data_IF_781540714083
#
_entry.id   IF_781540714083
#
_cell.length_a   1.000
_cell.length_b   1.000
_cell.length_c   1.000
_cell.angle_alpha   90.00
_cell.angle_beta   90.00
_cell.angle_gamma   90.00
#
_symmetry.space_group_name_H-M   'P 1'
#
loop_
_entity.id
_entity.type
_entity.pdbx_description
1 polymer ?
#
# COMPACT_ATOMS: atom_id res chain seq x y z
N UNK A 1 -14.61 23.70 24.85
CA UNK A 1 -13.87 23.83 23.57
C UNK A 1 -13.25 22.84 23.02
N UNK A 2 -11.97 21.73 23.77
CA UNK A 2 -11.57 20.61 23.65
C UNK A 2 -12.33 19.23 23.83
N UNK A 3 -13.65 19.70 24.61
CA UNK A 3 -14.78 18.60 24.17
C UNK A 3 -15.46 18.46 23.47
N UNK A 4 -15.83 20.01 22.64
CA UNK A 4 -16.95 19.44 21.28
C UNK A 4 -15.68 19.10 20.22
N UNK A 5 -14.48 19.56 20.00
CA UNK A 5 -13.91 19.23 18.97
C UNK A 5 -13.81 17.13 18.98
N UNK A 6 -13.56 16.53 20.07
CA UNK A 6 -13.58 15.52 20.04
C UNK A 6 -14.72 15.05 19.77
N UNK A 7 -15.53 15.74 20.05
CA UNK A 7 -17.07 14.97 20.16
C UNK A 7 -17.68 14.98 18.45
N UNK A 8 -17.08 16.10 17.89
CA UNK A 8 -17.47 16.47 15.90
C UNK A 8 -16.76 15.49 15.63
N UNK A 9 -15.46 15.05 15.42
CA UNK A 9 -14.33 14.23 15.06
C UNK A 9 -15.48 12.74 15.48
N UNK A 10 -15.78 12.42 16.33
CA UNK A 10 -16.49 11.05 16.61
C UNK A 10 -17.66 10.86 16.20
N UNK A 11 -17.93 12.26 15.97
CA UNK A 11 -19.57 12.16 15.30
C UNK A 11 -19.35 12.10 13.70
N UNK A 12 -18.12 12.73 12.99
CA UNK A 12 -17.49 12.61 11.55
C UNK A 12 -17.23 11.01 11.70
N UNK A 13 -16.35 10.31 12.75
CA UNK A 13 -16.62 8.60 12.16
C UNK A 13 -17.27 8.17 12.53
N UNK A 14 -18.51 8.31 13.22
CA UNK A 14 -19.67 7.55 13.04
C UNK A 14 -20.63 7.71 11.76
N UNK A 15 -20.53 9.20 11.14
CA UNK A 15 -21.23 9.18 9.68
C UNK A 15 -20.57 8.32 8.43
N UNK A 16 -19.06 8.58 8.72
CA UNK A 16 -18.17 7.96 7.81
C UNK A 16 -18.29 6.52 7.74
N UNK A 17 -18.68 5.42 8.73
CA UNK A 17 -18.70 4.74 9.55
C UNK A 17 -20.23 4.05 8.78
N UNK A 18 -21.67 4.78 9.08
CA UNK A 18 -22.81 4.78 8.59
C UNK A 18 -23.08 4.55 7.14
N UNK A 19 -21.58 5.34 6.45
CA UNK A 19 -21.70 5.27 4.82
C UNK A 19 -20.71 4.23 3.94
N UNK A 20 -20.23 3.61 5.25
CA UNK A 20 -19.60 2.29 4.78
C UNK A 20 -19.47 0.91 3.57
N UNK A 21 -21.23 1.14 3.64
CA UNK A 21 -21.72 0.20 2.83
C UNK A 21 -21.48 0.82 1.31
N UNK A 22 -21.87 2.06 1.07
CA UNK A 22 -21.77 3.11 -0.40
C UNK A 22 -20.20 3.30 -0.63
N UNK A 23 -19.31 3.04 0.33
CA UNK A 23 -17.79 3.08 -0.15
C UNK A 23 -17.18 2.41 -0.43
N UNK A 24 -17.63 1.04 0.20
CA UNK A 24 -17.26 -0.50 -0.14
C UNK A 24 -18.29 -0.53 -2.11
N UNK A 25 -19.25 -0.46 -2.16
CA UNK A 25 -19.57 -0.52 -3.65
C UNK A 25 -19.04 0.52 -4.47
N UNK A 26 -18.26 1.66 -4.27
CA UNK A 26 -17.93 2.73 -4.66
C UNK A 26 -16.59 1.99 -5.54
N UNK A 27 -16.03 1.57 -3.99
CA UNK A 27 -14.69 0.74 -4.21
C UNK A 27 -14.62 -0.37 -5.47
N UNK A 28 -15.59 -1.27 -4.97
CA UNK A 28 -15.71 -2.47 -5.79
C UNK A 28 -16.05 -1.86 -7.54
N UNK A 29 -16.75 -0.47 -7.73
CA UNK A 29 -16.86 -0.38 -8.91
C UNK A 29 -15.60 0.36 -9.46
N UNK A 30 -14.93 1.00 -9.06
CA UNK A 30 -13.72 1.70 -9.09
C UNK A 30 -12.76 0.05 -9.09
N UNK A 31 -12.56 -0.40 -8.65
CA UNK A 31 -11.55 -2.03 -8.58
C UNK A 31 -12.26 -2.87 -10.09
N UNK A 32 -13.15 -3.05 -10.26
CA UNK A 32 -13.89 -3.50 -11.50
C UNK A 32 -13.70 -2.58 -12.66
N UNK A 33 -13.89 -1.15 -12.94
CA UNK A 33 -12.99 -0.16 -14.01
C UNK A 33 -11.79 -0.64 -14.64
N UNK A 34 -10.92 -0.45 -13.44
CA UNK A 34 -9.54 -1.27 -13.89
C UNK A 34 -9.46 -2.32 -14.32
N UNK A 35 -9.81 -3.42 -13.62
CA UNK A 35 -9.65 -4.82 -14.16
C UNK A 35 -9.87 -5.19 -15.59
N UNK A 36 -11.22 -3.99 -16.29
CA UNK A 36 -11.07 -3.79 -17.65
C UNK A 36 -10.07 -3.79 -18.84
N UNK A 37 -9.31 -2.60 -18.11
CA UNK A 37 -8.21 -2.33 -18.62
C UNK A 37 -6.86 -3.44 -18.64
N UNK A 38 -6.99 -3.74 -17.72
CA UNK A 38 -5.63 -4.93 -17.33
C UNK A 38 -5.76 -6.24 -18.00
N UNK A 39 -6.54 -6.34 -18.61
CA UNK A 39 -6.80 -7.73 -19.44
C UNK A 39 -5.63 -8.36 -20.74
N UNK A 40 -4.28 -7.42 -20.91
CA UNK A 40 -3.05 -7.63 -21.54
C UNK A 40 -2.22 -8.07 -20.38
N UNK A 41 -2.51 -8.50 -19.18
CA UNK A 41 -1.17 -9.26 -18.25
C UNK A 41 -1.56 -9.94 -17.23
N UNK A 42 -2.19 -11.12 -18.36
CA UNK A 42 -2.87 -12.33 -17.69
C UNK A 42 -1.15 -13.24 -17.16
N UNK A 43 -0.30 -13.10 -16.27
CA UNK A 43 0.70 -13.58 -15.61
C UNK A 43 -0.79 -14.39 -14.86
N UNK A 44 -0.25 -15.95 -15.14
CA UNK A 44 -0.49 -17.30 -14.40
C UNK A 44 -0.44 -17.32 -12.49
N UNK A 45 -1.84 -16.94 -11.99
CA UNK A 45 -1.77 -16.97 -10.93
C UNK A 45 -1.59 -17.84 -9.60
N UNK A 46 -1.01 -17.73 -9.18
CA UNK A 46 -0.17 -19.19 -8.23
C UNK A 46 -1.38 -19.91 -7.38
N UNK A 47 -1.29 -21.24 -7.38
CA UNK A 47 -2.03 -22.17 -6.54
C UNK A 47 -3.04 -23.70 -7.21
N UNK A 48 -3.71 -23.32 -8.54
CA UNK A 48 -3.92 -24.44 -9.01
C UNK A 48 -3.53 -24.27 -11.10
N UNK A 49 -2.93 -23.16 -11.15
CA UNK A 49 -2.75 -22.85 -12.24
C UNK A 49 -1.11 -23.76 -12.51
N UNK A 50 -1.01 -24.23 -13.97
CA UNK A 50 -0.10 -25.57 -15.08
C UNK A 50 0.94 -24.76 -15.20
N UNK A 51 2.24 -24.38 -15.18
CA UNK A 51 3.18 -24.18 -15.19
C UNK A 51 3.73 -24.84 -16.51
N UNK A 52 4.00 -26.15 -16.26
CA UNK A 52 4.67 -26.98 -17.46
C UNK A 52 4.65 -28.17 -17.15
N UNK A 53 4.82 -29.00 -18.33
CA UNK A 53 5.04 -30.16 -17.75
C UNK A 53 6.43 -30.71 -17.85
N UNK A 54 7.52 -31.72 -17.34
CA UNK A 54 8.61 -31.94 -16.93
C UNK A 54 8.86 -33.58 -17.02
N UNK A 55 9.48 -34.39 -17.79
CA UNK A 55 9.47 -35.49 -17.47
C UNK A 55 9.85 -36.13 -16.27
N UNK A 56 9.46 -37.01 -15.64
CA UNK A 56 9.05 -37.84 -14.45
C UNK A 56 10.60 -38.24 -14.47
N UNK A 57 10.75 -37.87 -13.11
CA UNK A 57 12.68 -38.26 -12.77
C UNK A 57 12.16 -39.42 -11.29
N UNK A 58 12.77 -40.47 -11.42
CA UNK A 58 12.71 -41.22 -9.62
C UNK A 58 12.75 -40.70 -8.26
N UNK A 59 11.74 -40.63 -7.90
CA UNK A 59 11.83 -40.36 -6.66
C UNK A 59 10.68 -38.65 -6.44
N UNK A 60 10.39 -38.36 -7.59
CA UNK A 60 9.19 -37.18 -7.56
C UNK A 60 7.59 -38.10 -7.40
N UNK A 61 7.24 -37.74 -7.09
CA UNK A 61 5.69 -37.33 -6.17
C UNK A 61 4.76 -38.21 -7.08
N UNK A 62 4.47 -39.28 -7.20
CA UNK A 62 3.19 -40.26 -8.47
C UNK A 62 2.29 -39.69 -8.14
N UNK A 63 1.63 -38.46 -6.96
CA UNK A 63 0.61 -37.62 -6.77
C UNK A 63 0.33 -36.59 -8.07
N UNK A 64 1.42 -36.35 -8.47
CA UNK A 64 1.71 -34.95 -9.27
C UNK A 64 1.94 -35.64 -11.07
N UNK A 65 1.94 -36.71 -11.16
CA UNK A 65 1.79 -37.50 -12.83
C UNK A 65 0.43 -37.35 -13.37
N UNK A 66 0.59 -35.91 -14.40
CA UNK A 66 -0.35 -36.32 -15.15
C UNK A 66 -0.50 -37.53 -16.41
N UNK A 67 -1.44 -38.58 -15.96
CA UNK A 67 -1.67 -39.74 -16.42
C UNK A 67 -2.38 -39.81 -18.21
N UNK A 68 -3.03 -38.27 -18.12
CA UNK A 68 -3.74 -38.30 -19.29
C UNK A 68 -2.67 -38.13 -20.58
N UNK A 69 -1.61 -37.08 -20.36
CA UNK A 69 -0.69 -36.48 -21.07
C UNK A 69 0.09 -37.96 -21.56
N UNK A 70 0.94 -38.13 -20.09
CA UNK A 70 2.15 -39.35 -19.83
C UNK A 70 1.21 -40.78 -21.00
N UNK A 71 0.15 -41.04 -21.00
CA UNK A 71 -0.83 -41.92 -22.01
C UNK A 71 -0.68 -41.71 -23.66
N UNK A 72 -0.11 -40.44 -23.47
CA UNK A 72 -0.02 -40.30 -25.27
C UNK A 72 1.39 -40.52 -25.87
N UNK A 73 2.38 -41.01 -25.29
CA UNK A 73 3.61 -40.94 -25.70
C UNK A 73 4.12 -42.11 -24.82
N UNK A 74 5.83 -42.20 -24.76
CA UNK A 74 6.36 -43.20 -24.10
C UNK A 74 7.13 -42.63 -22.77
N UNK A 75 6.87 -41.17 -22.29
CA UNK A 75 7.11 -40.76 -21.76
C UNK A 75 6.61 -40.73 -20.21
N UNK A 76 7.00 -40.50 -19.18
CA UNK A 76 5.79 -39.88 -17.69
C UNK A 76 6.04 -38.45 -17.57
N UNK A 77 4.96 -37.81 -17.39
CA UNK A 77 4.89 -36.39 -17.68
C UNK A 77 4.70 -35.96 -16.15
N UNK A 78 5.24 -35.38 -15.02
CA UNK A 78 4.86 -34.59 -14.27
C UNK A 78 4.01 -32.81 -14.67
N UNK A 79 2.87 -32.68 -14.03
CA UNK A 79 2.55 -31.65 -13.84
C UNK A 79 3.20 -30.60 -12.86
N UNK A 80 4.31 -29.79 -13.46
CA UNK A 80 4.89 -28.16 -12.40
C UNK A 80 3.88 -27.77 -11.96
N UNK A 81 3.28 -27.20 -11.02
CA UNK A 81 2.40 -26.23 -10.40
C UNK A 81 3.28 -25.07 -9.66
N UNK A 82 3.55 -23.53 -11.02
CA UNK A 82 4.41 -22.93 -9.72
C UNK A 82 3.82 -22.32 -8.32
N UNK A 83 4.47 -23.05 -7.11
CA UNK A 83 3.95 -22.13 -6.05
C UNK A 83 4.26 -20.84 -5.72
N UNK A 84 3.60 -19.92 -5.89
CA UNK A 84 3.78 -18.11 -5.24
C UNK A 84 3.50 -18.35 -3.88
N UNK A 85 4.02 -18.48 -2.83
CA UNK A 85 3.49 -18.00 -1.70
C UNK A 85 2.98 -16.76 -2.09
N UNK A 86 1.50 -16.77 -1.79
CA UNK A 86 0.78 -15.23 -1.48
C UNK A 86 1.71 -14.46 -0.53
N UNK A 87 1.61 -13.15 -1.43
CA UNK A 87 2.48 -11.62 -0.50
C UNK A 87 1.38 -10.99 0.29
N UNK A 88 2.02 -11.19 1.53
CA UNK A 88 1.51 -10.51 2.18
C UNK A 88 1.36 -8.14 2.04
N UNK A 89 0.26 -7.68 2.41
CA UNK A 89 -0.15 -6.43 2.04
C UNK A 89 -0.86 -5.99 3.03
N UNK A 90 0.16 -5.06 3.91
CA UNK A 90 -0.65 -4.07 4.94
C UNK A 90 -1.14 -2.86 4.38
N UNK A 91 -2.22 -2.50 4.45
CA UNK A 91 -2.99 -0.98 4.22
C UNK A 91 -3.30 -0.76 5.60
N UNK A 92 -2.66 0.72 5.82
CA UNK A 92 -2.89 1.73 6.69
C UNK A 92 -3.28 2.27 6.18
N UNK A 93 -4.83 3.06 6.00
CA UNK A 93 -5.45 4.75 6.37
C UNK A 93 -5.29 5.15 7.48
N UNK A 94 -4.76 6.34 7.66
CA UNK A 94 -4.18 7.10 8.42
C UNK A 94 -5.32 7.94 8.05
N UNK A 95 -6.92 8.08 9.50
CA UNK A 95 -7.41 8.68 9.52
C UNK A 95 -7.47 9.73 10.52
N UNK A 96 -6.72 10.49 10.53
CA UNK A 96 -6.46 11.48 11.54
C UNK A 96 -7.85 12.67 11.57
N UNK A 97 -7.51 13.30 12.28
CA UNK A 97 -8.93 14.45 13.11
C UNK A 97 -8.63 15.44 11.24
N UNK A 98 -8.06 15.75 10.70
CA UNK A 98 -7.82 16.76 9.99
C UNK A 98 -8.01 15.97 8.47
N UNK A 99 -8.25 14.93 8.39
CA UNK A 99 -8.94 13.43 6.97
C UNK A 99 -10.49 13.87 7.28
N UNK A 100 -11.18 14.55 7.89
CA UNK A 100 -12.74 14.24 7.73
C UNK A 100 -12.91 15.84 7.10
N UNK A 101 -12.15 16.31 6.91
CA UNK A 101 -12.96 18.10 6.50
C UNK A 101 -12.72 17.84 4.79
N UNK A 102 -13.53 18.79 4.28
CA UNK A 102 -13.38 18.49 2.24
C UNK A 102 -13.61 20.51 2.61
N UNK A 103 -12.80 20.91 1.05
CA UNK A 103 -12.89 22.22 1.08
C UNK A 103 -14.48 22.22 0.12
N UNK A 104 -15.39 21.51 -0.27
CA UNK A 104 -16.56 21.17 -1.20
C UNK A 104 -17.45 20.37 -0.26
N UNK A 105 -18.76 20.41 -0.64
CA UNK A 105 -20.08 19.45 -0.18
C UNK A 105 -19.82 18.36 -1.28
N UNK A 106 -19.62 18.97 -2.69
CA UNK A 106 -19.52 18.37 -3.86
C UNK A 106 -18.13 17.17 -4.07
N UNK A 107 -17.19 17.20 -3.41
CA UNK A 107 -16.47 16.51 -3.46
C UNK A 107 -16.09 15.36 -1.72
N UNK A 108 -15.43 14.12 -2.05
CA UNK A 108 -15.79 13.79 -0.64
C UNK A 108 -14.52 13.99 0.14
N UNK A 109 -14.85 13.65 1.82
CA UNK A 109 -13.72 14.20 2.60
C UNK A 109 -12.10 13.29 2.25
N UNK A 110 -11.15 13.76 2.48
CA UNK A 110 -9.82 13.01 2.30
C UNK A 110 -9.65 11.29 3.30
N UNK A 111 -10.58 11.59 4.23
CA UNK A 111 -11.22 10.17 5.01
C UNK A 111 -12.04 9.01 4.10
N UNK A 112 -13.06 9.52 3.50
CA UNK A 112 -13.85 9.15 2.22
C UNK A 112 -12.58 8.65 1.40
N UNK A 113 -12.08 9.59 0.22
CA UNK A 113 -11.70 9.13 -0.63
C UNK A 113 -10.38 7.85 0.11
N UNK A 114 -9.52 8.22 1.02
CA UNK A 114 -8.65 7.12 1.56
C UNK A 114 -8.80 5.60 2.14
N UNK A 115 -10.46 5.81 2.15
CA UNK A 115 -11.33 4.29 2.38
C UNK A 115 -11.30 3.60 1.06
N UNK A 116 -12.11 4.46 0.12
CA UNK A 116 -12.22 4.35 -1.10
C UNK A 116 -11.24 3.69 -2.00
N UNK A 117 -9.89 4.37 -1.70
CA UNK A 117 -8.54 3.63 -2.63
C UNK A 117 -7.99 2.77 -1.60
N UNK A 118 -8.49 2.46 -0.65
CA UNK A 118 -7.39 1.47 0.44
C UNK A 118 -8.69 -0.01 0.20
N UNK A 119 -10.07 -0.07 0.27
CA UNK A 119 -10.90 -1.19 -0.22
C UNK A 119 -10.60 -1.47 -1.23
N UNK A 120 -10.52 -0.14 -2.37
CA UNK A 120 -10.07 -1.10 -3.55
C UNK A 120 -9.56 -1.29 -4.28
N UNK A 121 -7.96 -1.18 -3.62
CA UNK A 121 -7.26 -1.90 -3.85
C UNK A 121 -6.87 -2.86 -2.98
N UNK A 122 -7.43 -3.39 -1.76
CA UNK A 122 -7.46 -4.39 -1.14
C UNK A 122 -8.50 -5.43 -2.19
N UNK A 123 -10.03 -5.36 -2.18
CA UNK A 123 -10.46 -6.01 -3.91
C UNK A 123 -9.56 -6.88 -4.86
N UNK A 124 -8.60 -5.18 -5.18
CA UNK A 124 -7.85 -6.25 -6.73
C UNK A 124 -6.84 -7.39 -5.67
N UNK A 125 -5.46 -6.72 -5.28
CA UNK A 125 -5.00 -7.88 -4.37
C UNK A 125 -5.47 -8.84 -4.32
N UNK A 126 -7.19 -8.81 -3.21
CA UNK A 126 -7.47 -10.36 -3.14
C UNK A 126 -7.78 -11.15 -4.32
N UNK A 127 -8.25 -10.90 -5.23
CA UNK A 127 -8.77 -11.19 -6.55
C UNK A 127 -7.53 -11.63 -6.80
N UNK A 128 -6.39 -11.11 -6.41
CA UNK A 128 -5.25 -11.92 -7.68
C UNK A 128 -4.41 -12.46 -6.68
N UNK A 129 -5.06 -13.20 -5.53
CA UNK A 129 -4.52 -14.58 -4.32
C UNK A 129 -3.70 -13.93 -3.66
N UNK A 130 -3.66 -12.48 -3.22
CA UNK A 130 -2.59 -11.76 -1.93
C UNK A 130 -3.17 -12.40 -0.99
N UNK A 131 -2.81 -12.21 0.26
CA UNK A 131 -3.16 -11.50 1.74
C UNK A 131 -3.15 -10.01 1.55
N UNK A 132 -4.60 -9.12 2.42
CA UNK A 132 -4.03 -8.29 2.89
C UNK A 132 -4.45 -8.18 4.25
N UNK A 133 -4.15 -6.98 5.05
CA UNK A 133 -4.21 -7.13 6.19
C UNK A 133 -4.17 -5.27 6.71
N UNK A 134 -4.50 -5.08 7.92
CA UNK A 134 -4.86 -3.91 8.41
C UNK A 134 -4.17 -3.66 9.65
N UNK A 135 -3.67 -2.60 10.17
CA UNK A 135 -2.93 -2.51 11.47
C UNK A 135 -4.23 -1.76 12.66
N UNK A 136 -5.52 -2.89 12.80
CA UNK A 136 -6.34 -2.56 14.02
C UNK A 136 -5.31 -3.31 15.44
N UNK A 137 -5.94 -3.20 16.07
CA UNK A 137 -5.33 -4.04 17.23
C UNK A 137 -5.25 -5.02 16.93
N UNK A 138 -6.13 -5.71 16.79
CA UNK A 138 -6.38 -7.28 16.42
C UNK A 138 -5.56 -7.81 14.97
N UNK A 139 -4.98 -7.15 14.07
CA UNK A 139 -3.78 -6.75 13.02
C UNK A 139 -4.80 -7.51 11.88
N UNK A 140 -6.25 -7.49 11.59
CA UNK A 140 -7.14 -7.80 11.02
C UNK A 140 -6.63 -8.39 9.59
N UNK A 141 -6.26 -9.65 9.06
CA UNK A 141 -5.91 -10.04 7.55
C UNK A 141 -7.16 -10.59 6.93
N UNK A 142 -7.31 -10.93 5.43
CA UNK A 142 -8.30 -11.52 4.77
C UNK A 142 -7.74 -12.04 3.73
N UNK A 143 -7.98 -13.00 2.75
CA UNK A 143 -7.20 -13.74 2.03
C UNK A 143 -8.86 -13.99 0.54
N UNK A 144 -10.45 -13.70 1.06
CA UNK A 144 -10.90 -13.64 0.37
C UNK A 144 -12.25 -11.92 0.54
N UNK A 145 -12.48 -11.89 -1.25
CA UNK A 145 -13.45 -10.94 -0.54
C UNK A 145 -14.91 -10.81 -0.44
N UNK A 146 -15.26 -11.83 -0.04
CA UNK A 146 -16.30 -12.17 1.21
C UNK A 146 -16.17 -11.52 2.24
N UNK A 147 -14.90 -11.43 3.23
CA UNK A 147 -14.62 -10.74 3.84
C UNK A 147 -13.84 -9.52 4.01
N UNK A 148 -14.45 -8.21 2.74
CA UNK A 148 -14.07 -7.17 2.40
C UNK A 148 -14.74 -6.27 3.37
N UNK A 149 -15.80 -6.51 3.84
CA UNK A 149 -16.51 -5.52 4.98
C UNK A 149 -15.82 -5.78 5.94
N UNK A 150 -15.38 -6.93 6.97
CA UNK A 150 -14.61 -7.00 8.13
C UNK A 150 -13.41 -6.08 8.01
N UNK A 151 -12.85 -6.12 6.45
CA UNK A 151 -11.45 -5.58 6.81
C UNK A 151 -12.17 -3.77 6.58
N UNK A 152 -12.80 -3.61 5.51
CA UNK A 152 -13.18 -2.05 6.27
C UNK A 152 -13.39 -1.18 7.27
N UNK A 153 -14.49 -2.23 7.92
CA UNK A 153 -14.60 -2.25 9.78
C UNK A 153 -13.24 -1.90 10.79
N UNK A 154 -11.95 -2.84 10.19
CA UNK A 154 -10.60 -2.62 11.01
C UNK A 154 -10.13 -1.59 10.13
N UNK A 155 -10.17 -1.37 9.23
CA UNK A 155 -9.64 0.06 8.38
C UNK A 155 -10.11 1.28 9.75
N UNK A 156 -11.13 1.51 9.70
CA UNK A 156 -11.87 2.51 10.88
C UNK A 156 -11.14 2.35 12.17
N UNK A 157 -10.63 1.44 12.89
CA UNK A 157 -10.01 1.22 14.09
C UNK A 157 -8.45 1.25 13.80
N UNK A 158 -8.02 1.61 12.84
CA UNK A 158 -6.43 1.69 13.08
C UNK A 158 -6.05 2.98 13.49
N UNK A 159 -4.57 3.18 13.92
CA UNK A 159 -4.33 4.52 14.65
C UNK A 159 -4.11 5.97 13.67
N UNK A 160 -4.40 6.48 14.16
CA UNK A 160 -4.35 7.89 13.41
C UNK A 160 -3.26 8.50 12.78
N UNK A 161 -1.98 8.02 14.17
CA UNK A 161 -0.72 9.04 14.11
C UNK A 161 0.57 7.64 13.21
N UNK A 162 1.34 8.01 12.82
CA UNK A 162 2.46 7.65 12.17
C UNK A 162 3.41 7.67 13.43
N UNK A 163 3.51 9.19 13.76
CA UNK A 163 4.44 9.36 14.48
C UNK A 163 4.23 9.14 15.90
N UNK A 164 3.10 8.56 16.44
CA UNK A 164 3.33 7.67 17.78
C UNK A 164 3.01 6.24 17.52
N UNK A 165 2.76 5.55 16.67
CA UNK A 165 2.25 4.44 16.54
C UNK A 165 3.12 3.76 15.66
N UNK A 166 3.83 3.81 14.71
CA UNK A 166 4.26 3.69 13.47
C UNK A 166 5.57 2.38 14.00
N UNK A 167 6.44 3.19 15.32
CA UNK A 167 7.20 2.32 15.97
C UNK A 167 6.96 0.77 16.43
N UNK A 168 5.59 1.24 17.28
CA UNK A 168 5.35 -0.14 17.03
C UNK A 168 4.67 -1.40 16.58
N UNK A 169 4.30 -1.48 14.94
CA UNK A 169 3.80 -1.76 14.25
C UNK A 169 4.86 -2.53 13.49
N UNK A 170 5.11 -3.94 13.64
CA UNK A 170 5.87 -4.66 12.85
C UNK A 170 5.18 -5.51 11.51
N UNK A 171 4.91 -5.45 10.61
CA UNK A 171 4.44 -6.15 9.37
C UNK A 171 5.02 -7.67 9.56
N UNK A 172 6.19 -7.90 10.09
CA UNK A 172 7.04 -8.86 9.63
C UNK A 172 8.43 -8.31 8.09
N UNK A 173 9.08 -9.36 7.94
CA UNK A 173 9.85 -9.66 6.52
C UNK A 173 9.11 -10.14 5.64
N UNK A 174 9.59 -9.13 4.73
CA UNK A 174 9.04 -9.87 3.13
C UNK A 174 7.47 -9.25 3.01
N UNK A 175 7.44 -7.98 3.25
CA UNK A 175 5.81 -7.75 3.15
C UNK A 175 5.74 -6.51 2.28
N UNK A 176 4.76 -5.51 2.00
CA UNK A 176 4.59 -4.17 1.46
C UNK A 176 3.53 -3.82 2.38
N UNK A 177 3.64 -2.69 2.64
CA UNK A 177 3.42 -1.58 3.29
C UNK A 177 2.47 -0.48 2.51
N UNK A 178 1.91 -0.43 2.81
CA UNK A 178 0.90 0.78 2.22
C UNK A 178 0.21 1.81 3.07
N UNK A 179 0.47 2.68 3.31
CA UNK A 179 0.04 3.96 3.80
C UNK A 179 -0.44 5.38 3.46
N UNK A 180 -1.58 5.73 3.36
CA UNK A 180 -2.28 6.34 3.23
C UNK A 180 -3.03 7.17 4.05
N UNK A 181 -2.97 8.87 3.62
CA UNK A 181 -3.06 9.79 4.42
C UNK A 181 -2.94 11.12 3.91
N UNK A 182 -3.09 12.16 4.90
CA UNK A 182 -2.53 13.64 4.13
C UNK A 182 -1.16 13.96 4.93
N UNK A 183 -1.12 13.19 5.84
CA UNK A 183 0.43 13.23 6.66
C UNK A 183 0.81 14.64 7.39
N UNK A 184 -0.35 15.57 7.77
CA UNK A 184 -0.20 16.63 8.26
C UNK A 184 0.67 16.94 9.73
N UNK A 185 0.97 15.64 10.21
CA UNK A 185 1.62 15.29 11.28
C UNK A 185 3.28 15.97 11.12
N UNK A 186 3.29 15.59 9.84
CA UNK A 186 5.23 16.08 8.99
C UNK A 186 5.71 17.38 9.75
N UNK A 187 4.48 18.70 9.76
CA UNK A 187 4.50 19.80 9.98
C UNK A 187 4.90 20.00 11.45
N UNK A 188 4.60 18.93 12.68
CA UNK A 188 4.89 19.63 14.02
C UNK A 188 5.71 17.81 14.93
N UNK A 189 5.58 16.73 13.99
CA UNK A 189 6.61 15.56 14.12
C UNK A 189 7.28 15.19 13.53
N UNK A 190 7.80 15.80 12.29
CA UNK A 190 8.63 15.03 11.45
C UNK A 190 9.55 14.22 11.17
N UNK A 191 10.42 14.54 12.38
CA UNK A 191 11.53 13.90 12.91
C UNK A 191 11.10 12.28 13.26
N UNK A 192 10.39 12.21 14.33
CA UNK A 192 8.98 11.61 14.70
C UNK A 192 8.86 10.78 13.99
N UNK A 193 7.93 11.24 13.09
CA UNK A 193 7.05 10.20 11.71
C UNK A 193 8.11 9.55 10.95
N UNK A 194 9.11 10.68 10.10
CA UNK A 194 10.52 9.82 9.03
C UNK A 194 11.21 8.69 10.22
N UNK A 195 10.92 8.78 11.52
CA UNK A 195 11.78 7.84 11.99
C UNK A 195 10.61 6.52 11.80
N UNK A 196 9.84 6.32 12.46
CA UNK A 196 8.79 5.37 12.53
C UNK A 196 8.21 4.68 11.03
N UNK A 197 8.44 5.84 9.84
CA UNK A 197 7.99 5.00 8.76
C UNK A 197 9.70 4.13 8.11
N UNK A 198 10.92 4.86 8.77
CA UNK A 198 11.90 4.19 8.59
C UNK A 198 12.04 2.94 9.37
N UNK A 199 11.41 2.65 10.09
CA UNK A 199 11.44 1.58 10.79
C UNK A 199 10.39 0.09 10.69
N UNK A 200 9.25 0.83 9.51
CA UNK A 200 8.38 0.14 9.09
C UNK A 200 8.92 -0.53 7.97
N UNK A 201 10.13 0.23 6.96
CA UNK A 201 10.73 -0.44 5.83
C UNK A 201 12.18 -0.67 5.97
N UNK A 202 12.60 -0.90 7.26
CA UNK A 202 14.25 -1.71 7.81
C UNK A 202 13.62 -3.23 7.60
N UNK A 203 12.76 -4.15 7.15
CA UNK A 203 12.16 -5.47 7.32
C UNK A 203 12.68 -5.64 5.90
N UNK A 204 13.28 -4.92 4.83
CA UNK A 204 13.30 -5.30 3.68
C UNK A 204 11.51 -5.21 2.75
N UNK A 205 11.07 -4.18 3.42
CA UNK A 205 9.45 -4.24 2.97
C UNK A 205 9.56 -3.54 2.49
N UNK A 206 8.59 -3.63 0.80
CA UNK A 206 8.64 -2.34 -0.15
C UNK A 206 7.21 -1.77 0.60
N UNK A 207 6.68 -0.45 0.26
CA UNK A 207 5.85 -0.34 0.34
C UNK A 207 5.40 1.13 -0.37
N UNK A 208 4.54 2.25 -0.05
CA UNK A 208 4.14 2.86 -0.93
C UNK A 208 3.15 4.26 0.34
N UNK A 209 3.97 5.66 -0.75
CA UNK A 209 2.97 6.71 0.55
C UNK A 209 2.10 7.15 -0.21
N UNK A 210 0.71 6.84 0.18
CA UNK A 210 -0.34 7.68 -0.75
C UNK A 210 -1.00 9.24 -0.01
N UNK A 211 -0.21 10.35 -0.48
CA UNK A 211 -0.51 11.58 -0.30
C UNK A 211 -1.62 11.96 -0.41
N UNK A 212 -2.75 11.86 0.38
CA UNK A 212 -4.22 12.43 0.02
C UNK A 212 -4.54 13.88 0.42
N UNK A 213 -4.55 14.92 -0.79
CA UNK A 213 -5.05 15.72 -0.59
C UNK A 213 -6.05 16.85 -0.86
N UNK A 214 -6.68 17.39 0.06
CA UNK A 214 -7.72 18.58 -0.71
C UNK A 214 -7.42 19.55 -1.71
N UNK A 215 -8.29 19.61 -2.82
CA UNK A 215 -7.61 20.75 -3.87
C UNK A 215 -7.42 22.37 -3.31
N UNK A 216 -7.95 22.49 -2.43
CA UNK A 216 -7.96 24.09 -1.42
C UNK A 216 -6.39 23.82 -0.32
N UNK A 217 -5.75 23.01 -0.54
CA UNK A 217 -4.62 22.17 0.07
C UNK A 217 -3.28 22.98 -1.04
N UNK A 218 -3.82 22.42 -2.19
CA UNK A 218 -2.85 22.69 -3.20
C UNK A 218 -3.16 24.15 -3.68
N UNK A 219 -4.49 24.73 -4.25
CA UNK A 219 -4.58 26.09 -4.85
C UNK A 219 -5.44 26.13 -3.87
N UNK A 220 -5.43 27.73 -2.70
CA UNK A 220 -6.61 28.07 -1.70
C UNK A 220 -7.10 29.17 -2.62
N UNK A 221 -8.73 28.60 -2.60
CA UNK A 221 -9.59 29.57 -3.08
C UNK A 221 -9.99 30.74 -2.58
N UNK A 222 -9.08 31.08 -1.01
CA UNK A 222 -9.54 31.93 -0.32
C UNK A 222 -9.06 33.52 -0.64
N UNK A 223 -9.79 34.47 -0.26
CA UNK A 223 -10.16 35.41 -0.20
C UNK A 223 -10.23 36.57 0.92
N UNK A 224 -9.75 37.75 1.27
CA UNK A 224 -9.95 38.87 2.07
C UNK A 224 -9.93 37.84 3.56
N UNK A 225 -11.16 38.14 4.39
CA UNK A 225 -11.06 37.68 5.89
C UNK A 225 -11.04 36.19 5.89
N UNK A 226 -10.47 35.66 6.05
CA UNK A 226 -10.58 33.91 6.70
C UNK A 226 -10.03 33.67 8.39
N UNK A 227 -10.59 32.53 8.47
CA UNK A 227 -10.85 31.85 10.47
C UNK A 227 -10.46 30.25 9.54
N UNK A 228 -8.96 30.64 10.15
CA UNK A 228 -8.59 28.86 9.80
C UNK A 228 -9.02 28.44 11.48
N UNK A 229 -9.59 26.97 11.47
CA UNK A 229 -9.89 26.20 12.37
C UNK A 229 -8.95 25.02 12.67
N UNK A 230 -7.99 24.87 13.48
CA UNK A 230 -6.96 23.87 13.80
C UNK A 230 -8.14 22.49 13.83
N UNK A 231 -7.81 21.48 13.75
CA UNK A 231 -8.79 20.02 13.50
C UNK A 231 -8.48 19.51 15.07
N UNK A 232 -7.52 19.85 15.97
CA UNK A 232 -7.04 19.33 16.88
C UNK A 232 -7.38 19.90 18.32
N UNK A 233 -7.25 21.21 18.07
CA UNK A 233 -7.38 21.84 19.36
C UNK A 233 -8.38 23.21 19.19
N UNK A 234 -9.07 22.98 18.14
CA UNK A 234 -10.03 23.99 18.13
C UNK A 234 -9.32 25.60 18.39
N UNK A 235 -7.79 25.84 17.93
CA UNK A 235 -7.73 26.91 18.09
C UNK A 235 -7.92 27.36 16.61
N UNK A 236 -8.57 29.18 16.71
CA UNK A 236 -9.26 29.70 15.67
C UNK A 236 -8.04 30.85 15.14
N UNK A 237 -6.97 30.97 14.19
CA UNK A 237 -5.89 31.65 14.09
C UNK A 237 -7.39 32.65 12.77
N UNK A 238 -7.48 33.73 13.25
CA UNK A 238 -8.03 34.60 12.17
C UNK A 238 -7.50 35.86 11.50
N UNK A 239 -7.32 35.39 10.22
CA UNK A 239 -6.43 36.65 9.23
C UNK A 239 -7.67 37.70 8.26
N UNK A 240 -7.56 38.74 8.25
CA UNK A 240 -8.52 39.73 7.71
C UNK A 240 -8.15 39.92 6.10
N UNK A 241 -7.07 39.39 6.13
CA UNK A 241 -6.37 39.07 4.41
C UNK A 241 -5.81 38.09 4.81
N UNK A 242 -6.45 36.73 3.48
CA UNK A 242 -5.30 35.52 3.31
C UNK A 242 -4.27 36.16 2.17
N UNK A 243 -4.46 37.00 1.44
CA UNK A 243 -3.56 37.23 0.37
C UNK A 243 -1.88 38.14 1.20
N UNK A 244 -1.70 38.44 2.22
CA UNK A 244 -1.06 38.51 2.91
C UNK A 244 -0.52 37.21 4.35
N UNK A 245 -0.97 36.56 3.57
CA UNK A 245 -0.93 34.55 4.37
C UNK A 245 -0.50 33.79 2.92
N UNK A 246 -0.69 33.96 1.86
CA UNK A 246 -0.54 33.20 0.48
C UNK A 246 0.54 32.37 0.82
N UNK A 247 1.40 33.45 0.27
CA UNK A 247 2.78 33.14 0.11
C UNK A 247 3.29 32.18 1.49
N UNK A 248 3.17 32.33 2.40
CA UNK A 248 3.83 31.32 3.42
C UNK A 248 2.91 30.36 3.60
N UNK A 249 1.59 30.66 3.06
CA UNK A 249 0.90 28.87 2.78
C UNK A 249 1.46 28.18 1.71
N UNK A 250 1.78 28.78 0.55
CA UNK A 250 2.21 28.07 -0.70
C UNK A 250 3.78 27.22 -0.28
N UNK A 251 4.48 28.04 0.61
CA UNK A 251 5.87 27.68 1.13
C UNK A 251 6.01 26.59 1.53
N UNK A 252 4.61 26.30 3.15
CA UNK A 252 4.72 25.59 4.17
C UNK A 252 4.01 24.06 3.13
N UNK A 253 3.10 24.50 2.38
CA UNK A 253 2.27 23.50 1.50
C UNK A 253 3.13 22.52 0.80
N UNK A 254 4.44 23.19 0.28
CA UNK A 254 5.22 23.27 -0.47
C UNK A 254 6.51 22.26 0.23
N UNK A 255 6.56 22.30 1.39
CA UNK A 255 7.69 21.93 1.58
C UNK A 255 6.95 20.76 2.86
N UNK A 256 5.78 20.53 3.42
CA UNK A 256 5.23 19.06 3.47
C UNK A 256 5.05 18.31 2.35
N UNK A 257 4.37 18.65 1.39
CA UNK A 257 5.00 17.73 0.20
C UNK A 257 5.70 17.15 -0.37
N UNK A 258 7.39 17.91 -0.03
CA UNK A 258 8.55 17.38 -0.64
C UNK A 258 8.80 17.13 1.23
N UNK A 259 8.67 17.03 2.45
CA UNK A 259 9.17 16.14 3.52
C UNK A 259 8.20 14.74 3.21
N UNK A 260 7.04 14.48 2.70
CA UNK A 260 6.17 13.28 2.23
C UNK A 260 7.44 12.33 1.33
N UNK A 261 7.38 13.31 0.46
CA UNK A 261 8.07 12.70 -0.71
C UNK A 261 9.53 11.94 -0.42
N UNK A 262 10.35 13.01 0.22
CA UNK A 262 11.51 12.53 0.65
C UNK A 262 11.83 11.43 2.30
N UNK A 263 10.31 11.65 2.78
CA UNK A 263 10.25 10.67 3.71
C UNK A 263 10.08 9.02 2.72
N UNK A 264 9.12 8.75 1.54
CA UNK A 264 9.39 7.60 0.91
C UNK A 264 10.27 7.53 0.06
N UNK A 265 11.14 8.14 -0.22
CA UNK A 265 12.71 8.08 -1.18
C UNK A 265 13.18 7.44 -0.12
N UNK A 266 13.45 7.83 1.04
CA UNK A 266 14.36 7.49 2.33
C UNK A 266 14.33 5.53 2.77
N UNK A 267 12.94 5.46 2.14
CA UNK A 267 12.90 3.73 2.33
C UNK A 267 12.63 3.66 1.02
N UNK A 268 13.00 3.94 -0.12
CA UNK A 268 12.62 3.21 -1.42
C UNK A 268 11.04 3.14 -1.75
N UNK A 269 10.49 3.79 -1.03
CA UNK A 269 9.25 3.84 -1.20
C UNK A 269 8.45 4.54 -2.76
N UNK A 270 7.49 4.00 -3.72
CA UNK A 270 6.48 4.84 -4.23
C UNK A 270 6.00 6.29 -3.37
N UNK A 271 5.89 7.20 -3.75
CA UNK A 271 5.07 8.40 -3.53
C UNK A 271 4.62 8.84 -4.76
N UNK A 272 2.77 8.35 -4.32
CA UNK A 272 1.97 9.07 -4.87
C UNK A 272 1.00 10.16 -4.58
N UNK A 273 0.28 11.06 -5.32
CA UNK A 273 -0.60 12.07 -4.60
C UNK A 273 -1.45 12.09 -5.38
N UNK A 274 -2.64 11.98 -4.41
CA UNK A 274 -4.14 12.33 -4.76
C UNK A 274 -5.39 12.95 -4.47
N UNK A 275 -5.43 13.79 -5.29
CA UNK A 275 -6.63 14.72 -5.12
C UNK A 275 -7.98 14.53 -4.76
N UNK A 276 -8.57 14.76 -3.87
CA UNK A 276 -9.72 14.33 -3.62
C UNK A 276 -11.04 14.70 -4.49
N UNK A 277 -11.01 15.49 -5.39
CA UNK A 277 -11.64 15.94 -6.76
C UNK A 277 -11.21 15.02 -7.79
N UNK A 278 -10.52 14.28 -8.25
CA UNK A 278 -9.73 13.76 -9.23
C UNK A 278 -10.86 11.86 -8.94
N UNK A 279 -10.89 11.10 -9.89
CA UNK A 279 -11.33 10.23 -9.74
C UNK A 279 -9.92 9.03 -9.17
N UNK A 280 -10.24 7.83 -8.34
CA UNK A 280 -9.21 7.37 -7.44
C UNK A 280 -8.58 6.32 -9.05
N UNK A 281 -9.09 5.90 -10.16
CA UNK A 281 -8.58 5.20 -10.71
C UNK A 281 -7.07 5.42 -11.19
N UNK A 282 -6.94 6.28 -11.71
CA UNK A 282 -5.45 7.05 -11.81
C UNK A 282 -4.36 5.93 -11.01
N UNK A 283 -4.63 6.44 -9.63
CA UNK A 283 -3.86 6.12 -8.55
C UNK A 283 -3.91 4.74 -7.90
N UNK A 284 -4.87 4.27 -7.90
CA UNK A 284 -4.73 2.39 -8.13
C UNK A 284 -4.16 1.86 -8.86
N UNK A 285 -4.18 2.45 -10.19
CA UNK A 285 -3.81 1.42 -11.25
C UNK A 285 -2.21 1.92 -11.00
N UNK A 286 -1.55 3.35 -10.33
CA UNK A 286 -0.31 3.04 -10.70
C UNK A 286 0.31 2.57 -9.32
N UNK A 287 -0.35 2.40 -7.91
CA UNK A 287 -0.10 1.71 -7.32
C UNK A 287 0.07 0.20 -7.46
N UNK A 288 -1.29 -0.13 -7.82
CA UNK A 288 -0.94 -1.31 -8.75
C UNK A 288 -0.23 -2.49 -9.81
N UNK A 289 0.50 -1.08 -10.51
CA UNK A 289 1.13 -1.29 -11.29
C UNK A 289 2.94 -1.89 -10.42
N UNK A 290 3.10 -0.69 -9.39
CA UNK A 290 4.35 -0.41 -8.71
C UNK A 290 4.49 -2.08 -8.15
N UNK A 291 3.57 -2.25 -7.68
CA UNK A 291 3.06 -3.44 -6.53
C UNK A 291 3.18 -4.57 -7.00
N UNK A 292 2.79 -4.63 -8.20
CA UNK A 292 3.25 -5.87 -9.24
C UNK A 292 4.63 -6.25 -9.83
N UNK A 293 4.88 -5.19 -10.19
CA UNK A 293 6.66 -4.85 -10.59
C UNK A 293 7.32 -5.14 -9.75
N UNK A 294 7.25 -4.93 -8.49
CA UNK A 294 8.09 -5.25 -7.15
C UNK A 294 8.27 -6.56 -6.72
N UNK A 295 7.27 -6.84 -7.00
CA UNK A 295 6.96 -8.41 -6.82
C UNK A 295 7.67 -9.64 -8.05
N UNK A 296 7.76 -9.32 -9.19
CA UNK A 296 8.41 -9.64 -9.93
C UNK A 296 9.92 -9.66 -9.89
N UNK A 297 10.39 -8.50 -9.10
CA UNK A 297 12.06 -8.20 -9.06
C UNK A 297 12.39 -9.62 -7.84
N UNK A 298 11.32 -9.40 -6.31
CA UNK A 298 11.82 -9.81 -5.53
C UNK A 298 11.73 -11.59 -5.84
N UNK A 299 10.77 -11.97 -6.93
CA UNK A 299 10.68 -13.74 -7.04
C UNK A 299 12.26 -14.07 -8.35
N UNK A 300 12.77 -13.03 -8.68
CA UNK A 300 13.80 -12.99 -9.51
C UNK A 300 15.69 -13.22 -8.89
N UNK A 301 15.58 -12.28 -7.61
CA UNK A 301 16.95 -12.86 -7.18
C UNK A 301 16.95 -13.71 -5.83
N UNK A 302 16.17 -14.75 -6.45
CA UNK A 302 15.66 -15.94 -5.31
C UNK A 302 16.69 -16.73 -6.40
N UNK A 303 17.53 -16.62 -7.58
CA UNK A 303 18.51 -18.09 -8.38
C UNK A 303 19.79 -17.66 -8.31
N UNK A 304 20.31 -18.70 -7.15
CA UNK A 304 21.54 -18.64 -6.57
C UNK A 304 22.50 -17.90 -7.53
N UNK A 305 23.35 -17.46 -7.31
CA UNK A 305 24.34 -16.81 -8.18
C UNK A 305 25.23 -18.64 -7.72
N UNK A 306 25.82 -19.51 -8.72
CA UNK A 306 26.45 -20.53 -8.94
C UNK A 306 27.85 -19.92 -8.09
N UNK A 307 27.35 -20.85 -6.89
CA UNK A 307 29.37 -20.11 -5.98
C UNK A 307 30.08 -20.93 -6.84
N UNK A 308 31.03 -19.57 -7.85
CA UNK A 308 32.33 -20.02 -7.81
C UNK A 308 33.08 -20.44 -6.82
N UNK A 309 33.54 -21.99 -6.09
CA UNK A 309 34.19 -22.04 -5.91
C UNK A 309 34.64 -23.44 -5.70
N UNK A 310 35.01 -24.12 -6.77
CA UNK A 310 36.29 -25.13 -6.79
C UNK A 310 37.10 -25.48 -8.01
N UNK A 311 37.98 -24.34 -8.20
CA UNK A 311 39.52 -25.28 -9.77
C UNK A 311 40.75 -24.04 -8.62
N UNK A 312 40.87 -24.66 -7.88
CA UNK A 312 41.90 -24.69 -7.36
C UNK A 312 42.68 -25.85 -6.43
N UNK A 313 43.06 -27.16 -7.19
CA UNK A 313 43.99 -27.96 -6.92
C UNK A 313 44.53 -28.86 -7.70
N UNK A 314 45.59 -28.79 -8.37
CA UNK A 314 46.16 -29.90 -9.24
C UNK A 314 47.13 -29.31 -10.07
N UNK A 315 48.43 -28.81 -9.75
CA UNK A 315 49.56 -29.50 -10.43
C UNK A 315 50.57 -29.11 -9.10
N UNK A 316 50.79 -30.62 -8.95
CA UNK A 316 51.89 -30.78 -8.59
C UNK A 316 53.22 -31.59 -8.97
N UNK A 317 54.75 -30.88 -9.10
CA UNK A 317 55.75 -32.12 -9.64
C UNK A 317 55.87 -32.74 -11.01
N UNK A 318 56.48 -32.51 -11.82
CA UNK A 318 57.96 -32.88 -11.84
C UNK A 318 58.97 -32.09 -11.97
N UNK A 319 60.02 -32.42 -10.86
CA UNK A 319 60.94 -31.85 -11.30
C UNK A 319 62.12 -33.52 -11.29
N UNK A 320 62.78 -33.24 -12.43
CA UNK A 320 64.08 -34.43 -12.35
C UNK A 320 65.18 -34.06 -13.50
N UNK A 321 66.22 -33.27 -12.27
CA UNK A 321 67.72 -34.16 -13.07
C UNK A 321 68.04 -33.90 -13.81
N UNK A 322 69.41 -33.17 -14.19
CA UNK A 322 70.59 -33.77 -14.78
C UNK A 322 71.36 -31.94 -14.87
#
# INVERSE_FOLDING_TARGET
VALDAVQDHVAAARALAARLPQLIDESRRTAISLRGGLHGNRKVGPGSDFWQFRPYIPGDPTNQIDWRRSARGDHTFIRQTEWQASHNYWIWPVLSPSMYWSSSRSIPSKAERTLILSIALADLLIRNGETVGTFDGERTRITSVEHLEKLAHAMLATPHSIATSGMNMHPGRKHSVLVLGDFLEFADHGDQTRHALRSLGQSQNDGALVHILDPAEISPPFQGRVNFIDSQDNLIFKSEKFEDLADGFKQRAQKWRADVRDAARQNDWLCDQHVTSQSASPTLLALYQHLSERQNQGGSNGRGRPSLTQARTGSHDMQETS
#
